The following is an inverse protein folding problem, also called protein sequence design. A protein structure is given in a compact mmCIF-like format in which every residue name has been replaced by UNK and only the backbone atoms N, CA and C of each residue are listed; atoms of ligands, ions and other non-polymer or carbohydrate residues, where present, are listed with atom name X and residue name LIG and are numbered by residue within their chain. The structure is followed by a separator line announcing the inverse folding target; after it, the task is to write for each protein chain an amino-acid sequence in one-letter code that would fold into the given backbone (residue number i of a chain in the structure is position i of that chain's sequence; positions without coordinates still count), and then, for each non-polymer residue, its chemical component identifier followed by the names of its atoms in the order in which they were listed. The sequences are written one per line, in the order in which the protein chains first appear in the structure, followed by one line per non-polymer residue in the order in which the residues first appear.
data_IF_634074792399
#
_entry.id   IF_634074792399
#
_cell.length_a   1.000
_cell.length_b   1.000
_cell.length_c   1.000
_cell.angle_alpha   90.00
_cell.angle_beta   90.00
_cell.angle_gamma   90.00
#
_symmetry.space_group_name_H-M   'P 1'
#
loop_
_entity.id
_entity.type
_entity.pdbx_description
1 polymer ?
#
# COMPACT_ATOMS: atom_id res chain seq x y z
N UNK A 1 -0.69 14.38 1.57
CA UNK A 1 -0.54 13.66 2.17
C UNK A 1 -1.47 12.52 2.05
N UNK A 2 -3.17 12.91 2.11
CA UNK A 2 -4.21 12.08 1.79
C UNK A 2 -3.98 11.23 0.75
N UNK A 3 -3.65 11.64 -0.46
CA UNK A 3 -3.76 11.22 -1.80
C UNK A 3 -2.34 10.08 -1.72
N UNK A 4 -1.21 10.33 -0.85
CA UNK A 4 -0.37 9.37 -0.94
C UNK A 4 -0.48 7.95 -0.18
N UNK A 5 -1.50 8.34 0.84
CA UNK A 5 -1.93 7.27 1.80
C UNK A 5 -3.09 6.10 1.02
N UNK A 6 -3.74 7.00 -0.41
CA UNK A 6 -4.85 6.81 -0.79
C UNK A 6 -4.37 5.73 -2.04
N UNK A 7 -3.37 6.29 -2.71
CA UNK A 7 -3.27 5.20 -3.63
C UNK A 7 -2.02 3.89 -2.92
N UNK A 8 -1.48 3.85 -2.04
CA UNK A 8 -1.06 2.63 -1.33
C UNK A 8 -2.25 1.63 -1.00
N UNK A 9 -3.57 1.86 -0.78
CA UNK A 9 -4.62 1.27 0.12
C UNK A 9 -5.65 1.30 -1.77
N UNK A 10 -5.75 1.28 -2.76
CA UNK A 10 -6.68 0.54 -3.68
C UNK A 10 -5.25 0.33 -4.79
N UNK A 11 -6.61 -0.49 -5.43
CA UNK A 11 -6.14 -1.27 -7.09
C UNK A 11 -6.48 -0.60 -7.88
N UNK A 12 -7.27 0.41 -8.23
CA UNK A 12 -7.34 0.82 -9.20
C UNK A 12 -6.56 1.46 -10.08
N UNK A 13 -5.24 1.78 -9.41
CA UNK A 13 -4.36 2.81 -10.24
C UNK A 13 -2.88 1.47 -11.02
N UNK A 14 -3.32 0.40 -10.66
CA UNK A 14 -2.15 -0.51 -10.62
C UNK A 14 -1.87 -0.83 -12.06
N UNK A 15 -3.07 -1.77 -13.22
CA UNK A 15 -3.00 -1.56 -14.32
C UNK A 15 -2.61 -0.22 -15.14
N UNK A 16 -2.46 1.35 -14.41
CA UNK A 16 -2.39 1.85 -15.10
C UNK A 16 -1.14 2.56 -14.68
N UNK A 17 -0.83 2.65 -13.65
CA UNK A 17 0.84 3.59 -12.63
C UNK A 17 1.84 2.69 -13.05
N UNK A 18 1.77 1.08 -12.82
CA UNK A 18 2.61 0.25 -12.71
C UNK A 18 2.36 -1.15 -13.79
N UNK A 19 1.72 -0.54 -15.30
CA UNK A 19 1.93 -1.40 -16.30
C UNK A 19 3.28 -2.54 -16.42
N UNK A 20 4.05 -2.19 -15.93
CA UNK A 20 5.63 -2.97 -15.90
C UNK A 20 6.65 -3.10 -14.78
N UNK A 21 5.76 -3.29 -13.79
CA UNK A 21 6.77 -3.05 -12.28
C UNK A 21 5.85 -4.18 -11.47
N UNK A 22 5.14 -4.11 -11.07
CA UNK A 22 4.06 -4.73 -9.80
C UNK A 22 2.38 -5.08 -10.53
N UNK A 23 1.79 -4.21 -11.79
CA UNK A 23 -0.06 -4.47 -12.04
C UNK A 23 0.06 -6.04 -12.17
N UNK A 24 0.89 -6.92 -12.86
CA UNK A 24 0.82 -8.04 -12.87
C UNK A 24 0.99 -9.41 -11.57
N UNK A 25 1.14 -8.97 -10.56
CA UNK A 25 1.71 -9.45 -9.17
C UNK A 25 0.79 -9.67 -8.42
N UNK A 26 -0.17 -8.40 -8.93
CA UNK A 26 -1.96 -8.63 -8.00
C UNK A 26 -2.96 -9.34 -8.72
N UNK A 27 -3.47 -10.21 -7.84
CA UNK A 27 -4.85 -10.84 -8.61
C UNK A 27 -6.11 -9.90 -8.35
N UNK A 28 -7.22 -10.02 -8.70
CA UNK A 28 -8.44 -9.25 -8.86
C UNK A 28 -8.68 -9.10 -7.00
N UNK A 29 -8.84 -8.27 -6.08
CA UNK A 29 -9.04 -8.14 -4.85
C UNK A 29 -10.20 -9.08 -4.29
N UNK A 30 -10.10 -9.63 -2.95
CA UNK A 30 -11.15 -9.60 -1.94
C UNK A 30 -12.06 -8.63 -1.97
N UNK A 31 -13.37 -9.12 -1.45
CA UNK A 31 -14.46 -8.15 -1.41
C UNK A 31 -14.00 -7.75 0.56
N UNK A 32 -14.50 -6.47 0.38
CA UNK A 32 -14.14 -5.65 1.35
C UNK A 32 -14.46 -6.11 3.11
N UNK A 33 -13.55 -6.06 3.87
CA UNK A 33 -13.78 -6.51 5.28
C UNK A 33 -14.70 -5.59 5.91
N UNK A 34 -15.56 -5.95 6.80
CA UNK A 34 -16.33 -5.11 8.27
C UNK A 34 -15.49 -5.26 8.89
N UNK A 35 -15.09 -3.91 8.95
CA UNK A 35 -14.12 -3.69 10.60
C UNK A 35 -14.61 -2.83 11.40
N UNK A 36 -14.30 -2.57 12.69
CA UNK A 36 -14.92 -1.55 13.73
C UNK A 36 -13.57 -0.22 13.97
N UNK A 37 -14.00 0.71 13.94
CA UNK A 37 -12.48 1.85 14.27
C UNK A 37 -12.43 2.38 13.37
N UNK A 38 -11.00 3.26 13.78
CA UNK A 38 -10.07 3.96 12.62
C UNK A 38 -9.21 3.08 11.83
N UNK A 39 -9.84 2.54 11.32
CA UNK A 39 -9.09 1.73 9.96
C UNK A 39 -10.10 0.99 9.31
N UNK A 40 -9.11 0.71 7.95
CA UNK A 40 -9.77 -0.27 6.77
C UNK A 40 -8.81 -1.22 6.62
N UNK A 41 -9.22 -2.05 6.13
CA UNK A 41 -8.26 -3.84 5.52
C UNK A 41 -8.86 -4.53 4.44
N UNK A 42 -8.15 -4.90 3.33
CA UNK A 42 -8.13 -5.70 2.34
C UNK A 42 -7.59 -6.63 1.95
N UNK A 43 -7.53 -7.77 1.32
CA UNK A 43 -6.82 -8.90 0.70
C UNK A 43 -6.95 -9.42 -0.46
N UNK A 44 -5.80 -9.29 -1.01
CA UNK A 44 -5.46 -10.04 -2.33
C UNK A 44 -4.63 -11.20 -2.30
N UNK A 45 -4.57 -12.26 -3.48
CA UNK A 45 -3.78 -12.78 -3.58
C UNK A 45 -2.55 -12.72 -4.84
N UNK A 46 -1.43 -13.08 -4.50
CA UNK A 46 -0.26 -12.36 -5.51
C UNK A 46 0.38 -13.91 -6.38
N UNK A 47 0.38 -13.67 -7.97
CA UNK A 47 1.69 -14.50 -8.51
C UNK A 47 3.05 -13.96 -7.93
N UNK A 48 3.19 -15.07 -7.07
CA UNK A 48 4.48 -15.08 -6.02
C UNK A 48 4.31 -14.16 -5.25
N UNK A 49 5.52 -13.19 -4.55
CA UNK A 49 5.26 -12.44 -3.40
C UNK A 49 4.84 -10.81 -3.92
N UNK A 50 4.08 -9.74 -3.03
CA UNK A 50 4.08 -8.66 -3.21
C UNK A 50 5.07 -7.56 -2.93
N UNK A 51 6.31 -8.56 -2.38
CA UNK A 51 7.41 -7.80 -1.96
C UNK A 51 8.67 -7.21 -3.23
N UNK A 52 8.62 -8.22 -4.05
CA UNK A 52 9.51 -8.27 -5.27
C UNK A 52 8.93 -7.84 -6.64
N UNK A 53 9.78 -7.95 -7.47
CA UNK A 53 9.28 -7.34 -8.98
C UNK A 53 9.00 -8.37 -9.54
N UNK A 54 8.58 -8.51 -11.06
CA UNK A 54 8.33 -10.01 -11.56
C UNK A 54 9.70 -10.24 -11.74
N UNK A 55 10.73 -10.04 -12.28
CA UNK A 55 11.92 -10.57 -12.60
C UNK A 55 12.37 -11.03 -11.45
N UNK A 56 12.16 -10.67 -10.35
CA UNK A 56 13.10 -11.10 -8.85
C UNK A 56 12.54 -12.12 -8.07
N UNK A 57 11.12 -12.60 -8.50
CA UNK A 57 10.44 -13.19 -8.16
C UNK A 57 11.06 -14.84 -7.25
N UNK A 58 11.95 -15.06 -7.84
CA UNK A 58 13.19 -16.58 -7.46
C UNK A 58 13.70 -16.31 -6.33
N UNK A 59 14.31 -15.07 -5.99
CA UNK A 59 14.85 -14.00 -4.46
C UNK A 59 14.20 -14.13 -3.23
N UNK A 60 13.08 -14.78 -3.20
CA UNK A 60 11.89 -14.86 -1.92
C UNK A 60 12.70 -15.53 -1.21
N UNK A 61 12.30 -14.66 -0.23
CA UNK A 61 12.87 -14.80 1.50
C UNK A 61 11.80 -15.91 1.77
N UNK A 62 12.11 -16.72 3.34
CA UNK A 62 11.38 -17.78 3.59
C UNK A 62 10.27 -17.36 3.91
N UNK A 63 8.60 -17.64 3.67
CA UNK A 63 7.26 -17.42 4.27
C UNK A 63 7.68 -17.28 5.83
N UNK A 64 6.83 -16.92 6.69
CA UNK A 64 6.28 -16.57 8.22
C UNK A 64 5.92 -17.88 8.08
N UNK A 65 6.70 -18.86 9.16
CA UNK A 65 6.24 -20.02 9.06
C UNK A 65 4.63 -19.96 10.16
N UNK A 66 4.37 -19.20 10.71
CA UNK A 66 3.30 -19.22 11.19
C UNK A 66 1.57 -18.58 10.63
N UNK A 67 1.94 -18.56 9.38
CA UNK A 67 1.02 -18.19 8.50
C UNK A 67 0.16 -19.41 7.99
N UNK A 68 -0.84 -19.21 7.87
CA UNK A 68 -2.04 -19.81 6.79
C UNK A 68 -1.71 -19.98 5.14
N UNK A 69 -2.02 -20.63 4.53
CA UNK A 69 -1.82 -20.66 3.11
C UNK A 69 -2.62 -19.55 2.53
N UNK A 70 -3.66 -19.41 3.18
CA UNK A 70 -3.98 -18.40 2.95
C UNK A 70 -3.53 -16.84 2.77
N UNK A 71 -2.38 -16.55 4.16
CA UNK A 71 -2.00 -15.26 4.37
C UNK A 71 -0.68 -15.33 3.50
N UNK A 72 -0.06 -16.94 3.47
CA UNK A 72 1.05 -16.58 2.75
C UNK A 72 0.86 -17.01 0.94
N UNK A 73 0.13 -16.87 0.52
CA UNK A 73 -0.68 -16.98 -0.64
C UNK A 73 -0.92 -15.59 -1.22
N UNK A 74 -0.53 -14.49 -0.31
CA UNK A 74 -1.43 -12.89 -0.76
C UNK A 74 -0.92 -11.43 0.22
N UNK A 75 -1.45 -10.77 -0.50
CA UNK A 75 -1.30 -9.59 0.88
C UNK A 75 -2.21 -8.86 0.95
N UNK A 76 -2.25 -8.65 2.73
CA UNK A 76 -2.74 -7.56 2.98
C UNK A 76 -2.57 -6.29 3.04
N UNK A 77 -3.65 -5.21 2.21
CA UNK A 77 -3.51 -3.84 2.97
C UNK A 77 -4.32 -3.41 3.95
N UNK A 78 -3.62 -2.79 4.91
CA UNK A 78 -4.77 -1.60 5.89
C UNK A 78 -4.52 -0.37 6.08
N UNK A 79 -5.19 0.54 6.20
CA UNK A 79 -4.75 2.03 6.45
C UNK A 79 -5.33 1.63 8.35
N UNK A 80 -4.01 2.32 9.05
CA UNK A 80 -4.71 2.50 10.44
C UNK A 80 -4.68 4.12 9.93
N UNK A 81 -5.58 4.62 10.18
CA UNK A 81 -6.22 6.19 10.17
C UNK A 81 -5.70 6.53 11.49
N UNK A 82 -5.17 8.05 11.09
CA UNK A 82 -5.04 8.79 9.60
C UNK A 82 -3.80 8.80 8.81
N UNK A 83 -3.05 7.89 9.34
CA UNK A 83 -1.63 8.49 8.61
C UNK A 83 -0.61 7.68 8.56
N UNK A 84 -1.00 6.05 9.05
CA UNK A 84 -0.28 4.73 8.91
C UNK A 84 -0.55 3.77 7.85
N UNK A 85 -0.26 3.55 6.70
CA UNK A 85 -0.70 2.54 5.76
C UNK A 85 0.30 1.65 5.85
N UNK A 86 -0.29 0.30 5.90
CA UNK A 86 0.71 -1.21 6.58
C UNK A 86 0.29 -2.39 5.18
N UNK A 87 1.23 -2.75 5.06
CA UNK A 87 0.87 -3.86 4.23
C UNK A 87 1.90 -5.28 4.41
N UNK A 88 1.10 -5.94 4.88
CA UNK A 88 1.85 -7.36 5.43
C UNK A 88 1.85 -8.50 4.14
N UNK A 89 2.99 -9.52 3.92
CA UNK A 89 2.65 -10.45 2.87
C UNK A 89 3.47 -11.60 3.74
N UNK A 90 3.97 -12.74 2.99
CA UNK A 90 4.03 -14.06 3.31
C UNK A 90 6.00 -13.86 4.08
N UNK A 91 7.03 -13.11 3.51
CA UNK A 91 8.17 -12.93 4.33
C UNK A 91 8.34 -11.75 5.02
N UNK A 92 7.33 -10.46 5.41
CA UNK A 92 7.23 -9.72 5.65
C UNK A 92 6.73 -8.42 5.81
N UNK A 93 6.71 -7.39 6.33
CA UNK A 93 5.44 -6.31 6.38
C UNK A 93 6.32 -4.96 5.63
N UNK A 94 5.64 -4.18 4.74
CA UNK A 94 5.89 -3.14 5.00
C UNK A 94 4.64 -1.72 5.28
N UNK A 95 5.31 -0.92 5.65
CA UNK A 95 4.51 0.29 6.06
C UNK A 95 5.13 1.72 5.25
N UNK A 96 4.21 2.71 5.32
CA UNK A 96 4.75 4.43 4.85
C UNK A 96 3.87 4.59 5.87
N UNK A 97 5.08 5.89 6.88
CA UNK A 97 4.56 6.49 7.72
C UNK A 97 4.28 8.06 7.21
N UNK A 98 2.90 8.71 7.04
CA UNK A 98 2.77 9.79 6.16
C UNK A 98 2.47 11.37 7.42
N UNK A 99 3.32 11.66 7.10
CA UNK A 99 3.61 12.93 8.13
C UNK A 99 3.43 14.14 7.10
N UNK A 100 2.14 14.63 7.57
CA UNK A 100 1.62 16.43 6.74
C UNK A 100 2.53 17.51 7.45
N UNK A 101 3.37 18.08 6.51
CA UNK A 101 3.89 19.55 6.69
C UNK A 101 2.90 20.19 6.59
N UNK A 102 1.87 20.14 5.47
CA UNK A 102 0.89 21.28 5.44
C UNK A 102 -0.77 20.39 4.17
N UNK A 103 -0.99 21.46 3.92
CA UNK A 103 -2.00 20.70 2.86
C UNK A 103 -0.91 20.44 0.98
N UNK A 104 -0.32 21.19 0.99
CA UNK A 104 0.40 20.79 -0.22
C UNK A 104 1.89 20.11 -0.02
N UNK A 105 2.34 19.75 1.28
CA UNK A 105 3.18 19.29 1.40
C UNK A 105 3.11 17.76 2.74
N UNK A 106 4.02 16.55 2.14
CA UNK A 106 4.23 16.13 3.68
C UNK A 106 5.13 15.15 3.13
N UNK A 107 5.93 14.59 4.29
CA UNK A 107 7.21 13.34 4.16
C UNK A 107 6.22 12.20 4.51
N UNK A 108 7.19 11.67 3.90
CA UNK A 108 6.90 9.80 4.39
C UNK A 108 8.00 9.24 4.73
N UNK A 109 8.07 8.33 5.77
CA UNK A 109 8.33 7.15 6.21
C UNK A 109 8.31 6.20 5.14
N UNK A 110 9.49 5.15 4.76
CA UNK A 110 9.17 3.60 4.08
C UNK A 110 9.99 3.18 4.93
N UNK A 111 9.26 1.81 5.44
CA UNK A 111 9.49 0.92 6.28
C UNK A 111 9.07 -0.55 5.85
N UNK A 112 10.20 -1.29 5.85
CA UNK A 112 10.50 -2.67 5.83
C UNK A 112 10.54 -3.51 6.49
N UNK A 113 9.60 -4.31 7.30
CA UNK A 113 10.19 -5.13 8.47
C UNK A 113 10.20 -6.62 7.82
N UNK A 114 11.47 -7.80 8.55
CA UNK A 114 10.98 -8.88 8.28
C UNK A 114 11.37 -9.60 9.74
N UNK A 115 11.11 -11.18 9.43
CA UNK A 115 11.02 -12.19 11.38
C UNK A 115 12.86 -11.45 11.31
N UNK A 116 13.07 -11.29 12.82
CA UNK A 116 14.41 -11.71 12.89
C UNK A 116 14.62 -12.77 12.73
N UNK A 117 14.51 -14.16 12.92
CA UNK A 117 15.11 -15.56 11.99
C UNK A 117 15.49 -15.72 10.92
N UNK A 118 14.93 -14.41 9.79
CA UNK A 118 15.13 -14.00 8.46
C UNK A 118 16.15 -13.11 8.07
N UNK A 119 16.27 -12.09 9.25
CA UNK A 119 17.36 -11.02 9.10
C UNK A 119 18.74 -12.09 9.49
N UNK A 120 18.49 -12.87 10.30
CA UNK A 120 19.79 -13.68 10.15
C UNK A 120 20.69 -14.77 9.91
N UNK A 121 19.77 -14.56 8.60
CA UNK A 121 19.99 -15.38 7.32
C UNK A 121 21.46 -14.96 6.77
N UNK A 122 22.28 -16.11 5.87
CA UNK A 122 23.05 -16.03 5.26
C UNK A 122 22.97 -14.99 3.96
N UNK A 123 23.71 -13.69 3.68
CA UNK A 123 23.22 -13.34 2.55
C UNK A 123 21.73 -12.22 2.61
N UNK A 124 21.21 -12.24 3.72
CA UNK A 124 19.79 -11.95 3.64
C UNK A 124 19.93 -10.57 3.73
N UNK A 125 21.23 -9.79 3.70
CA UNK A 125 21.28 -8.06 3.73
C UNK A 125 21.18 -7.67 1.94
N UNK A 126 21.98 -9.03 0.65
CA UNK A 126 22.05 -8.88 -0.11
C UNK A 126 20.74 -9.09 -0.72
N UNK A 127 20.01 -10.39 -0.49
CA UNK A 127 18.58 -10.84 -0.41
C UNK A 127 17.84 -9.23 -0.64
N UNK A 128 17.82 -8.78 0.72
CA UNK A 128 16.82 -7.39 0.97
C UNK A 128 16.48 -6.07 -0.17
N UNK A 129 18.36 -6.57 -0.92
CA UNK A 129 17.82 -5.25 -1.76
C UNK A 129 17.32 -5.10 -2.70
N UNK A 130 16.73 -6.31 -3.32
CA UNK A 130 15.16 -7.14 -4.30
C UNK A 130 14.52 -6.32 -3.65
N UNK A 131 14.07 -6.61 -2.00
CA UNK A 131 12.54 -6.04 -1.68
C UNK A 131 12.61 -4.54 -1.85
N UNK A 132 13.69 -3.83 -1.52
CA UNK A 132 13.95 -2.05 -1.11
C UNK A 132 13.91 -2.10 -2.65
N UNK A 133 14.34 -2.27 -3.17
CA UNK A 133 14.62 -2.09 -4.98
C UNK A 133 12.81 -2.40 -5.74
N UNK A 134 11.94 -2.91 -4.96
CA UNK A 134 10.72 -2.96 -5.34
C UNK A 134 10.07 -2.31 -5.32
N UNK A 135 9.97 -1.37 -3.98
CA UNK A 135 9.44 -0.39 -3.34
C UNK A 135 9.89 0.67 -3.67
N UNK A 136 11.71 0.82 -3.99
CA UNK A 136 11.90 2.24 -4.61
C UNK A 136 11.30 2.31 -5.97
N UNK A 137 11.34 1.22 -6.84
CA UNK A 137 10.30 1.73 -8.35
C UNK A 137 9.06 1.64 -8.47
N UNK A 138 7.62 1.13 -7.23
CA UNK A 138 6.86 1.64 -7.29
C UNK A 138 6.93 3.18 -6.71
N UNK A 139 7.29 3.54 -5.73
CA UNK A 139 7.12 5.01 -5.75
C UNK A 139 7.83 5.99 -6.39
N UNK A 140 8.45 5.70 -6.98
CA UNK A 140 9.38 6.95 -8.34
C UNK A 140 8.05 6.38 -9.25
N UNK A 141 7.27 5.14 -9.59
CA UNK A 141 6.33 5.63 -10.86
C UNK A 141 4.75 6.30 -9.92
N UNK A 142 4.37 6.27 -8.54
CA UNK A 142 3.39 6.80 -8.24
C UNK A 142 3.84 8.52 -7.73
N UNK A 143 4.71 8.95 -7.44
CA UNK A 143 5.47 10.40 -7.38
C UNK A 143 4.98 11.19 -7.95
N UNK A 144 5.19 10.70 -9.73
CA UNK A 144 4.90 11.62 -10.90
C UNK A 144 3.24 11.69 -11.08
N UNK A 145 2.53 10.81 -10.56
CA UNK A 145 1.21 10.54 -10.90
C UNK A 145 0.06 11.45 -9.47
N UNK A 146 0.67 11.42 -8.14
CA UNK A 146 0.13 12.25 -7.13
C UNK A 146 0.77 13.62 -7.44
N UNK A 147 1.41 13.81 -7.66
CA UNK A 147 2.31 15.29 -8.00
C UNK A 147 1.62 15.88 -8.95
N UNK A 148 0.81 15.10 -10.52
CA UNK A 148 -0.11 15.92 -11.41
C UNK A 148 -1.48 15.45 -10.31
N UNK A 149 -1.94 15.07 -9.44
CA UNK A 149 -3.27 14.71 -8.92
C UNK A 149 -3.54 15.63 -8.29
N UNK A 150 -2.36 16.13 -7.26
CA UNK A 150 -2.14 17.34 -6.27
C UNK A 150 -3.21 18.92 -7.31
N UNK A 151 -1.73 18.79 -8.32
CA UNK A 151 -2.03 19.95 -9.03
C UNK A 151 -3.33 20.00 -9.71
N UNK A 152 -4.29 18.94 -9.97
CA UNK A 152 -5.37 19.11 -10.68
C UNK A 152 -6.65 19.38 -9.75
N UNK A 153 -6.48 18.47 -8.41
CA UNK A 153 -7.27 18.99 -7.42
C UNK A 153 -7.13 20.65 -6.70
N UNK A 154 -6.20 21.29 -6.94
CA UNK A 154 -6.06 22.86 -7.29
C UNK A 154 -7.12 23.81 -7.94
N UNK A 155 -7.53 22.90 -9.01
CA UNK A 155 -8.16 23.70 -9.80
C UNK A 155 -9.30 23.83 -9.40
N UNK A 156 -10.37 25.27 -9.67
CA UNK A 156 -11.51 25.78 -9.14
C UNK A 156 -12.46 25.20 -9.92
N UNK A 157 -12.17 24.15 -10.62
CA UNK A 157 -13.08 22.86 -11.10
C UNK A 157 -13.02 21.55 -10.77
N UNK A 158 -12.10 21.72 -9.79
CA UNK A 158 -12.25 20.29 -9.32
C UNK A 158 -13.20 20.11 -8.48
N UNK A 159 -13.96 18.89 -8.71
CA UNK A 159 -15.40 18.39 -7.42
C UNK A 159 -14.47 16.79 -7.23
N UNK A 160 -15.68 16.34 -5.87
CA UNK A 160 -15.03 15.06 -5.45
C UNK A 160 -15.28 13.74 -6.73
N UNK A 161 -14.49 13.19 -7.05
CA UNK A 161 -14.77 11.79 -7.82
C UNK A 161 -15.36 10.77 -7.28
N UNK A 162 -15.65 9.74 -8.06
CA UNK A 162 -16.21 8.69 -7.46
C UNK A 162 -15.34 7.64 -6.81
N UNK A 163 -15.51 6.96 -6.05
CA UNK A 163 -14.97 5.75 -5.64
C UNK A 163 -15.25 4.64 -6.57
N UNK A 164 -14.40 3.46 -7.01
CA UNK A 164 -14.49 2.36 -7.85
C UNK A 164 -14.95 1.38 -6.27
N UNK A 165 -15.23 0.17 -7.06
CA UNK A 165 -14.97 -1.27 -6.50
C UNK A 165 -14.09 -1.60 -5.93
N UNK A 166 -12.93 -1.10 -6.27
CA UNK A 166 -11.76 -1.04 -6.10
C UNK A 166 -11.00 -0.21 -5.23
N UNK A 167 -11.51 1.06 -4.66
CA UNK A 167 -11.07 1.60 -3.56
C UNK A 167 -11.67 1.78 -2.29
N UNK A 168 -12.27 0.27 -1.49
CA UNK A 168 -13.20 0.28 -0.56
C UNK A 168 -12.60 0.73 0.75
N UNK A 169 -11.01 0.60 0.76
CA UNK A 169 -10.27 1.42 1.88
C UNK A 169 -10.45 2.96 2.13
N UNK A 170 -9.73 3.70 0.76
CA UNK A 170 -10.07 4.91 0.27
C UNK A 170 -11.75 5.54 0.70
N UNK A 171 -12.86 5.05 0.54
CA UNK A 171 -14.43 5.16 0.64
C UNK A 171 -14.43 5.42 1.95
N UNK A 172 -13.43 3.90 2.72
CA UNK A 172 -14.02 3.99 3.99
C UNK A 172 -13.27 5.23 4.77
N UNK A 173 -12.26 5.34 4.57
CA UNK A 173 -11.29 6.36 5.03
C UNK A 173 -11.45 7.56 4.66
N UNK A 174 -12.55 7.84 3.61
CA UNK A 174 -13.55 9.44 3.32
C UNK A 174 -14.42 9.50 4.23
N UNK A 175 -15.39 8.54 4.56
CA UNK A 175 -16.72 8.47 5.52
C UNK A 175 -15.86 8.35 7.09
N UNK A 176 -14.67 8.29 6.98
CA UNK A 176 -13.97 8.03 8.58
C UNK A 176 -13.70 9.48 9.44
N UNK A 177 -12.82 10.11 8.31
CA UNK A 177 -12.46 11.81 8.00
C UNK A 177 -13.49 12.38 8.15
N UNK A 178 -14.91 12.36 7.47
CA UNK A 178 -15.69 12.79 7.29
C UNK A 178 -16.44 13.47 8.85
N UNK A 179 -16.74 12.18 9.45
CA UNK A 179 -17.63 11.67 10.51
C UNK A 179 -16.84 12.41 11.50
N UNK A 180 -15.03 12.42 11.29
CA UNK A 180 -14.38 13.19 12.48
C UNK A 180 -14.34 15.02 12.48
N UNK A 181 -14.67 15.34 11.21
CA UNK A 181 -14.59 16.73 11.13
C UNK A 181 -15.68 17.35 11.84
N UNK A 182 -16.85 16.51 11.15
CA UNK A 182 -18.04 16.87 11.49
C UNK A 182 -18.71 16.80 12.93
N UNK A 183 -18.09 15.58 13.61
CA UNK A 183 -17.79 15.80 15.11
C UNK A 183 -17.63 16.84 16.15
N UNK A 184 -17.21 17.49 15.23
CA UNK A 184 -16.13 18.71 15.76
C UNK A 184 -16.89 19.69 16.07
N UNK A 185 -17.67 20.27 14.69
CA UNK A 185 -19.13 21.09 14.91
C UNK A 185 -19.81 21.43 15.60
#
# INVERSE_FOLDING_TARGET
WKEFAEVFNEYYHLPYVHPGSISDTYDDPDEPEDVVGAWATHSSTTQGTGGLLEADQAKALPRIGALTDREAGGVRYSWLHPTLVIATGAEGMWMYEVYPDGPNRCRCAQVVCFPAETVALDQFAAVAEAYYERFDVAIAEDIPMLERQHRGMQSPFAEQGRFSYLEPNVARFASWYADRLLSVA
#
